data_IF_086574901858
#
_entry.id   IF_086574901858
#
_cell.length_a   1.000
_cell.length_b   1.000
_cell.length_c   1.000
_cell.angle_alpha   90.00
_cell.angle_beta   90.00
_cell.angle_gamma   90.00
#
_symmetry.space_group_name_H-M   'P 1'
#
loop_
_entity.id
_entity.type
_entity.pdbx_description
1 polymer ?
#
# COMPACT_ATOMS: atom_id res chain seq x y z
N UNK A 1 -12.85 1.17 2.84
CA UNK A 1 -12.98 0.46 2.52
C UNK A 1 -11.62 -0.51 1.86
N UNK A 2 -11.04 -1.71 1.90
CA UNK A 2 -10.08 -1.99 1.15
C UNK A 2 -10.53 -2.37 -0.08
N UNK A 3 -9.90 -2.53 -1.05
CA UNK A 3 -10.16 -2.88 -2.47
C UNK A 3 -9.04 -3.97 -3.00
N UNK A 4 -8.79 -4.85 -2.99
CA UNK A 4 -8.43 -5.78 -3.77
C UNK A 4 -8.02 -6.18 -5.42
N UNK A 5 -7.32 -5.94 -5.96
CA UNK A 5 -7.45 -6.10 -7.73
C UNK A 5 -5.99 -6.91 -7.81
N UNK A 6 -5.84 -8.05 -8.65
CA UNK A 6 -5.06 -9.27 -8.76
C UNK A 6 -5.36 -9.07 -10.48
N UNK A 7 -4.22 -9.02 -10.91
CA UNK A 7 -4.05 -8.97 -12.43
C UNK A 7 -3.53 -10.53 -12.86
N UNK A 8 -4.01 -11.14 -13.23
CA UNK A 8 -3.82 -12.49 -14.10
C UNK A 8 -3.47 -12.18 -15.45
N UNK A 9 -1.68 -12.53 -15.22
CA UNK A 9 -1.37 -12.03 -16.63
C UNK A 9 -1.53 -13.14 -17.58
N UNK A 10 -1.71 -14.93 -17.36
CA UNK A 10 -2.62 -15.39 -18.41
C UNK A 10 -1.04 -16.41 -18.41
N UNK A 11 -1.12 -17.82 -18.82
CA UNK A 11 0.19 -18.89 -19.04
C UNK A 11 0.29 -19.87 -17.54
N UNK A 12 -0.90 -20.03 -17.15
CA UNK A 12 -0.61 -21.06 -15.67
C UNK A 12 -1.36 -22.19 -16.35
N UNK A 13 -0.79 -23.29 -16.18
CA UNK A 13 -1.86 -25.15 -16.83
C UNK A 13 -2.99 -25.06 -15.61
N UNK A 14 -2.93 -24.54 -14.72
CA UNK A 14 -3.73 -24.82 -13.83
C UNK A 14 -5.25 -23.41 -13.24
N UNK A 15 -5.97 -23.83 -12.84
CA UNK A 15 -7.06 -22.72 -12.54
C UNK A 15 -6.00 -21.73 -11.17
N UNK A 16 -6.13 -20.88 -11.53
CA UNK A 16 -5.27 -19.39 -10.65
C UNK A 16 -6.54 -19.07 -9.64
N UNK A 17 -5.75 -19.31 -8.21
CA UNK A 17 -6.78 -18.43 -6.73
C UNK A 17 -6.36 -17.16 -6.87
N UNK A 18 -6.81 -16.11 -6.30
CA UNK A 18 -6.81 -14.98 -5.74
C UNK A 18 -7.05 -15.17 -4.34
N UNK A 19 -6.42 -14.57 -3.46
CA UNK A 19 -6.98 -15.16 -1.85
C UNK A 19 -6.35 -13.49 -1.22
N UNK A 20 -6.95 -12.41 -0.92
CA UNK A 20 -6.42 -11.30 -0.11
C UNK A 20 -6.50 -11.65 1.37
N UNK A 21 -5.26 -11.03 1.73
CA UNK A 21 -5.43 -11.25 3.23
C UNK A 21 -4.95 -10.16 3.82
N UNK A 22 -6.27 -9.40 5.12
CA UNK A 22 -6.20 -8.18 5.90
C UNK A 22 -5.62 -8.42 7.18
N UNK A 23 -4.48 -7.91 7.52
CA UNK A 23 -3.68 -8.21 9.23
C UNK A 23 -4.37 -7.01 9.56
N UNK A 24 -5.18 -7.37 11.08
CA UNK A 24 -5.51 -6.05 11.59
C UNK A 24 -5.07 -6.18 13.23
N UNK A 25 -3.85 -5.05 13.42
CA UNK A 25 -3.30 -5.14 14.70
C UNK A 25 -4.46 -4.07 15.46
N UNK A 26 -4.87 -4.93 16.87
CA UNK A 26 -5.87 -4.08 17.57
C UNK A 26 -4.89 -3.18 18.38
N UNK A 27 -5.57 -1.82 18.46
CA UNK A 27 -5.18 -0.92 19.40
C UNK A 27 -5.46 -1.23 20.68
N UNK A 28 -5.76 -2.31 20.94
CA UNK A 28 -6.27 -2.63 22.79
C UNK A 28 -5.85 -4.04 23.58
N UNK A 29 -4.83 -4.43 22.62
CA UNK A 29 -4.54 -5.88 23.27
C UNK A 29 -5.64 -6.99 23.08
N UNK A 30 -6.29 -6.93 22.64
CA UNK A 30 -7.55 -8.09 22.25
C UNK A 30 -7.88 -8.84 21.11
N UNK A 31 -7.37 -9.90 21.07
CA UNK A 31 -7.91 -10.57 20.04
C UNK A 31 -8.73 -11.04 19.52
N UNK A 32 -9.50 -10.87 18.53
CA UNK A 32 -11.06 -11.17 18.01
C UNK A 32 -11.22 -12.36 18.28
N UNK A 33 -12.29 -12.99 18.40
CA UNK A 33 -12.70 -14.29 18.15
C UNK A 33 -13.29 -14.36 16.65
N UNK A 34 -12.14 -15.14 16.20
CA UNK A 34 -12.44 -15.98 14.47
C UNK A 34 -12.36 -17.31 14.73
N UNK A 35 -12.69 -17.97 13.92
CA UNK A 35 -13.02 -19.54 13.50
C UNK A 35 -11.87 -20.40 13.34
N UNK A 36 -10.88 -19.13 13.24
CA UNK A 36 -9.20 -19.46 12.95
C UNK A 36 -8.12 -18.75 14.11
N UNK A 37 -8.77 -18.29 14.89
CA UNK A 37 -8.24 -17.58 16.30
C UNK A 37 -7.58 -18.45 16.55
N UNK A 38 -5.91 -18.30 16.30
CA UNK A 38 -5.00 -19.10 17.04
C UNK A 38 -4.94 -18.29 18.41
N UNK A 39 -4.96 -18.76 19.19
CA UNK A 39 -5.22 -18.19 20.76
C UNK A 39 -3.77 -17.62 21.29
N UNK A 40 -3.52 -16.96 20.94
CA UNK A 40 -2.27 -15.83 20.82
C UNK A 40 -2.69 -15.18 22.53
N UNK A 41 -1.31 -15.56 23.11
CA UNK A 41 -1.95 -15.12 24.70
C UNK A 41 -0.81 -14.07 24.52
N UNK A 42 -2.01 -13.17 25.97
CA UNK A 42 -2.41 -11.78 25.98
C UNK A 42 -0.64 -10.83 26.08
N UNK A 43 0.03 -11.10 25.36
CA UNK A 43 1.44 -10.88 25.68
C UNK A 43 2.05 -9.67 24.89
N UNK A 44 0.97 -9.22 24.01
CA UNK A 44 0.90 -7.67 23.13
C UNK A 44 0.67 -7.01 24.02
N UNK A 45 1.84 -6.06 24.40
CA UNK A 45 2.25 -4.74 25.12
C UNK A 45 1.27 -4.29 24.49
N UNK A 46 -0.05 -3.24 24.94
CA UNK A 46 -0.84 -2.41 24.17
C UNK A 46 0.36 -1.70 22.57
N UNK A 47 -0.44 -1.81 21.67
CA UNK A 47 0.61 -1.21 20.59
C UNK A 47 0.32 0.26 20.76
N UNK A 48 1.37 1.12 20.93
CA UNK A 48 1.37 2.08 21.22
C UNK A 48 1.13 2.93 19.70
N UNK A 49 -0.21 4.39 19.86
CA UNK A 49 -0.78 4.63 18.93
C UNK A 49 0.47 4.62 17.14
N UNK A 50 -0.35 3.58 16.18
CA UNK A 50 0.40 3.76 15.60
C UNK A 50 -0.16 4.57 14.33
N UNK A 51 0.78 5.59 14.07
CA UNK A 51 0.75 6.81 13.02
C UNK A 51 1.01 6.35 11.83
N UNK A 52 -0.27 6.40 11.10
CA UNK A 52 -0.32 6.36 9.42
C UNK A 52 0.06 7.16 8.76
N UNK A 53 0.51 7.11 8.28
CA UNK A 53 1.01 8.25 7.20
C UNK A 53 0.56 8.36 5.69
N UNK A 54 0.30 9.03 5.19
CA UNK A 54 -0.14 9.18 3.67
C UNK A 54 -0.14 10.53 2.81
N UNK A 55 1.03 9.63 1.96
CA UNK A 55 1.43 11.20 0.66
C UNK A 55 0.70 10.37 -0.44
N UNK A 56 0.41 11.33 -0.87
CA UNK A 56 -0.30 11.80 -2.51
C UNK A 56 -0.04 12.17 -3.36
N UNK A 57 0.18 11.75 -4.44
CA UNK A 57 0.63 12.27 -6.33
C UNK A 57 -0.21 11.57 -6.91
N UNK A 58 -0.51 13.29 -7.96
CA UNK A 58 -0.91 12.82 -9.50
C UNK A 58 0.15 12.41 -10.17
N UNK A 59 0.02 11.39 -10.92
CA UNK A 59 0.86 10.80 -12.14
C UNK A 59 0.69 11.54 -13.62
N UNK A 60 1.23 11.72 -14.14
CA UNK A 60 1.01 12.40 -15.44
C UNK A 60 1.67 11.66 -16.05
N UNK A 61 0.69 11.40 -17.30
CA UNK A 61 1.86 10.46 -18.75
C UNK A 61 2.69 10.60 -19.29
N UNK A 62 3.65 9.67 -19.06
CA UNK A 62 4.51 9.47 -19.88
C UNK A 62 5.80 10.32 -19.10
N UNK A 63 5.87 10.63 -17.35
CA UNK A 63 6.36 11.05 -16.49
C UNK A 63 7.02 10.22 -15.46
N UNK A 64 7.97 10.67 -14.98
CA UNK A 64 8.35 9.76 -14.21
C UNK A 64 8.03 10.60 -12.53
N UNK A 65 7.66 10.66 -11.52
CA UNK A 65 7.09 11.44 -10.02
C UNK A 65 7.83 10.71 -9.13
N UNK A 66 8.55 11.63 -8.05
CA UNK A 66 9.27 10.88 -6.99
C UNK A 66 8.76 11.53 -5.85
N UNK A 67 7.89 10.76 -4.99
CA UNK A 67 7.42 10.98 -3.59
C UNK A 67 8.44 10.16 -2.36
N UNK A 68 8.49 11.34 -1.44
CA UNK A 68 8.91 10.89 -0.55
C UNK A 68 8.14 10.85 0.73
N UNK A 69 8.25 9.60 1.67
CA UNK A 69 6.96 9.78 2.88
C UNK A 69 7.81 9.52 3.81
N UNK A 70 7.95 8.89 5.14
CA UNK A 70 8.25 8.41 6.31
C UNK A 70 8.04 8.59 7.44
N UNK A 71 8.80 8.30 8.44
CA UNK A 71 8.10 8.89 9.87
C UNK A 71 9.20 10.35 10.27
N UNK A 72 8.51 10.42 11.56
CA UNK A 72 8.91 11.61 11.90
C UNK A 72 10.13 11.35 12.75
N UNK A 73 10.64 12.54 13.46
CA UNK A 73 11.80 12.36 14.78
C UNK A 73 11.34 11.65 15.72
N UNK A 74 12.15 10.62 16.16
CA UNK A 74 11.45 9.98 17.49
C UNK A 74 10.53 9.14 17.33
N UNK A 75 9.98 8.97 15.99
CA UNK A 75 9.66 7.34 15.56
C UNK A 75 10.29 6.63 14.84
N UNK A 76 9.57 5.18 14.64
CA UNK A 76 10.10 4.08 13.59
C UNK A 76 9.40 3.88 13.19
N UNK A 77 9.96 3.98 11.61
CA UNK A 77 9.28 3.08 10.52
C UNK A 77 9.02 1.81 10.40
N UNK A 78 7.53 1.33 10.94
CA UNK A 78 7.34 -0.13 11.02
C UNK A 78 6.89 -1.00 9.89
N UNK A 79 6.73 0.06 8.65
CA UNK A 79 6.11 -0.38 7.27
C UNK A 79 5.82 0.56 6.48
N UNK A 80 5.87 0.39 5.10
CA UNK A 80 5.43 0.80 4.17
C UNK A 80 4.88 0.29 3.40
N UNK A 81 3.87 0.55 2.51
CA UNK A 81 2.73 0.37 1.14
C UNK A 81 3.06 1.69 0.09
N UNK A 82 2.05 0.83 -1.27
CA UNK A 82 2.32 2.28 -2.12
C UNK A 82 0.86 1.43 -2.59
N UNK A 83 0.09 2.31 -2.96
CA UNK A 83 -1.19 1.83 -4.15
C UNK A 83 -1.35 2.62 -5.13
N UNK A 84 -2.10 2.44 -5.96
CA UNK A 84 -2.10 3.57 -6.80
C UNK A 84 -3.77 3.16 -7.86
N UNK A 85 -4.66 4.47 -7.98
CA UNK A 85 -5.90 4.25 -8.01
C UNK A 85 -5.84 5.56 -9.31
N UNK A 86 -6.90 5.17 -10.32
CA UNK A 86 -7.55 5.17 -11.39
C UNK A 86 -8.69 6.27 -11.16
N UNK A 87 -9.05 7.29 -11.79
CA UNK A 87 -10.61 7.64 -11.76
C UNK A 87 -10.85 7.28 -13.75
N UNK A 88 -11.55 6.60 -13.54
CA UNK A 88 -12.29 6.33 -15.49
C UNK A 88 -13.60 6.09 -15.13
N UNK A 89 -14.97 6.43 -15.89
CA UNK A 89 -15.93 6.34 -15.82
C UNK A 89 -16.33 5.08 -16.01
N UNK A 90 -15.71 4.16 -16.70
CA UNK A 90 -15.46 2.81 -16.73
C UNK A 90 -14.47 2.14 -15.88
N UNK A 91 -14.80 0.52 -15.89
CA UNK A 91 -13.81 -0.40 -14.89
C UNK A 91 -12.42 -0.30 -15.55
N UNK A 92 -11.15 -0.01 -15.30
CA UNK A 92 -10.22 0.45 -15.71
C UNK A 92 -9.56 -1.02 -16.49
N UNK A 93 -9.52 -1.39 -17.66
CA UNK A 93 -8.95 -3.00 -17.87
C UNK A 93 -7.06 -2.94 -17.92
N UNK A 94 -7.26 -4.10 -17.94
CA UNK A 94 -5.36 -4.78 -17.65
C UNK A 94 -4.89 -3.95 -18.23
N UNK A 95 -4.56 -3.55 -19.22
CA UNK A 95 -3.41 -2.55 -19.93
C UNK A 95 -3.29 -0.78 -19.22
N UNK A 96 -4.26 -0.62 -18.95
CA UNK A 96 -4.36 0.88 -17.47
C UNK A 96 -3.45 0.11 -16.74
N UNK A 97 -4.10 -0.93 -15.83
CA UNK A 97 -3.66 -1.45 -14.45
C UNK A 97 -1.96 -1.60 -14.82
N UNK A 98 -1.70 -1.78 -15.41
CA UNK A 98 0.24 -2.25 -15.97
C UNK A 98 0.46 -0.67 -16.16
N UNK A 99 -0.08 -0.11 -16.60
CA UNK A 99 0.06 1.50 -17.27
C UNK A 99 1.43 2.18 -15.97
N UNK A 100 1.73 1.77 -14.49
CA UNK A 100 1.93 2.38 -13.37
C UNK A 100 3.28 1.11 -13.10
N UNK A 101 4.56 1.80 -13.49
CA UNK A 101 5.25 1.40 -12.79
C UNK A 101 5.95 1.71 -11.09
N UNK A 102 5.84 1.29 -10.42
CA UNK A 102 6.28 1.69 -8.85
C UNK A 102 7.46 1.03 -8.36
N UNK A 103 8.76 2.03 -7.93
CA UNK A 103 9.83 1.29 -7.29
C UNK A 103 10.02 2.20 -5.94
N UNK A 104 10.21 1.56 -4.93
CA UNK A 104 10.81 2.24 -3.70
C UNK A 104 11.78 1.76 -2.42
N UNK A 105 12.33 2.59 -2.74
CA UNK A 105 13.37 2.35 -1.58
C UNK A 105 13.04 3.13 -0.12
N UNK A 106 13.55 2.57 0.70
CA UNK A 106 13.41 3.05 2.51
C UNK A 106 14.99 2.90 3.35
N UNK A 107 15.31 4.14 3.19
CA UNK A 107 16.28 4.11 4.27
C UNK A 107 15.96 4.49 5.73
N UNK A 108 16.32 4.20 6.76
CA UNK A 108 16.09 4.33 8.11
C UNK A 108 14.69 4.58 8.01
N UNK A 109 14.03 5.76 8.51
CA UNK A 109 12.68 6.70 8.50
C UNK A 109 12.07 7.19 7.14
N UNK A 110 13.13 7.28 5.82
CA UNK A 110 12.42 7.63 5.17
C UNK A 110 11.96 6.69 4.17
N UNK A 111 11.15 6.68 3.39
CA UNK A 111 10.78 5.96 1.73
C UNK A 111 10.48 6.90 0.61
N UNK A 112 11.12 6.30 -0.56
CA UNK A 112 10.98 7.17 -1.57
C UNK A 112 10.19 6.21 -2.46
N UNK A 113 9.45 6.53 -3.31
CA UNK A 113 8.82 5.84 -3.81
C UNK A 113 9.43 7.10 -5.57
N UNK A 114 9.66 6.27 -6.63
CA UNK A 114 9.60 6.74 -7.73
C UNK A 114 8.61 5.76 -9.00
N UNK A 115 7.15 6.36 -9.60
CA UNK A 115 6.65 6.38 -10.15
C UNK A 115 6.33 6.70 -11.63
N UNK A 116 6.78 5.79 -12.94
CA UNK A 116 6.30 6.18 -13.85
C UNK A 116 5.19 5.56 -14.17
N UNK A 117 3.87 6.70 -14.72
CA UNK A 117 3.01 6.20 -15.95
C UNK A 117 3.66 6.25 -17.68
N UNK A 118 2.94 5.34 -17.75
CA UNK A 118 3.23 4.63 -19.14
C UNK A 118 2.17 6.30 -19.80
N UNK A 119 3.28 6.04 -21.17
CA UNK A 119 2.66 7.42 -21.79
C UNK A 119 0.97 7.57 -23.03
N UNK A 120 1.12 6.29 -22.95
CA UNK A 120 0.07 5.71 -24.02
C UNK A 120 -1.72 5.71 -23.20
N UNK A 121 -1.09 6.12 -21.72
CA UNK A 121 -2.16 6.53 -20.94
C UNK A 121 -3.32 7.75 -21.09
N UNK A 122 -4.76 8.02 -21.45
CA UNK A 122 -4.79 8.83 -21.42
C UNK A 122 -4.85 9.80 -20.66
N UNK A 123 -4.77 11.20 -21.26
CA UNK A 123 -4.70 12.55 -20.53
C UNK A 123 -6.15 12.50 -19.46
N UNK A 124 -6.82 12.14 -19.77
CA UNK A 124 -8.89 12.23 -19.01
C UNK A 124 -8.78 10.69 -18.12
N UNK A 125 -7.76 10.28 -18.40
CA UNK A 125 -7.27 9.36 -17.10
C UNK A 125 -6.27 9.57 -15.84
N UNK A 126 -7.16 10.23 -15.00
CA UNK A 126 -6.50 10.75 -13.17
C UNK A 126 -6.05 9.50 -12.92
N UNK A 127 -4.52 9.45 -12.61
CA UNK A 127 -3.72 8.41 -11.58
C UNK A 127 -3.17 9.08 -10.98
N UNK A 128 -3.24 8.63 -9.24
CA UNK A 128 -3.05 8.91 -8.47
C UNK A 128 -2.07 7.90 -7.43
N UNK A 129 -1.14 8.45 -7.07
CA UNK A 129 -0.11 7.19 -6.36
C UNK A 129 -0.21 7.51 -5.03
N UNK A 130 -0.49 6.65 -3.89
CA UNK A 130 -0.26 7.07 -2.34
C UNK A 130 0.41 6.50 -1.90
N UNK A 131 1.72 6.80 -1.13
CA UNK A 131 2.47 6.28 -0.41
C UNK A 131 1.89 6.26 0.91
N UNK A 132 2.22 5.47 1.50
CA UNK A 132 1.46 4.97 2.64
C UNK A 132 3.34 4.61 4.13
N UNK A 133 3.00 5.14 5.06
CA UNK A 133 4.41 4.71 6.35
C UNK A 133 3.56 4.69 7.20
N UNK A 134 3.90 3.34 7.98
CA UNK A 134 3.24 3.04 9.46
C UNK A 134 4.16 3.71 10.45
N UNK A 135 3.94 4.34 11.26
CA UNK A 135 5.10 5.04 12.21
C UNK A 135 4.46 4.29 13.56
N UNK A 136 5.54 4.16 14.65
CA UNK A 136 5.72 3.85 15.73
C UNK A 136 6.24 4.89 16.81
N UNK A 137 5.74 5.39 17.74
CA UNK A 137 7.09 5.86 18.86
C UNK A 137 7.51 5.13 19.29
N UNK A 138 9.23 5.48 19.03
CA UNK A 138 9.72 4.61 19.57
C UNK A 138 9.71 4.53 21.39
N UNK A 139 9.98 3.67 22.27
CA UNK A 139 10.74 3.15 23.15
C UNK A 139 11.79 3.90 23.51
N UNK A 140 11.70 4.99 24.30
CA UNK A 140 13.51 5.56 24.83
C UNK A 140 13.65 4.34 26.12
#
# INVERSE_FOLDING_TARGET
AVVFTALYAGGAPRPTSFQPFIGCIPTSGGGGRGETAVRRPAAFTPVRALDRRVVRKRLVSGATVKVVGGCPAGTRLLGTSHAYAFRTEAEPGFTLLRAVTVRRVVTGRRVVATATLAPAVPQSVAVELQLHSLCSRGTR
#
